data_IF_352432062965
#
_entry.id   IF_352432062965
#
_cell.length_a   1.000
_cell.length_b   1.000
_cell.length_c   1.000
_cell.angle_alpha   90.00
_cell.angle_beta   90.00
_cell.angle_gamma   90.00
#
_symmetry.space_group_name_H-M   'P 1'
#
loop_
_entity.id
_entity.type
_entity.pdbx_description
1 polymer ?
#
# COMPACT_ATOMS: atom_id res chain seq x y z
N UNK A 1 -24.06 17.34 -6.25
CA UNK A 1 -24.20 16.11 -6.06
C UNK A 1 -23.87 15.28 -5.07
N UNK A 2 -24.47 14.50 -4.03
CA UNK A 2 -24.53 13.50 -3.09
C UNK A 2 -23.39 12.49 -3.38
N UNK A 3 -22.20 12.39 -2.61
CA UNK A 3 -21.14 10.93 -2.82
C UNK A 3 -21.54 10.14 -1.90
N UNK A 4 -22.14 9.09 -2.05
CA UNK A 4 -22.17 7.83 -1.20
C UNK A 4 -20.80 7.47 -0.26
N UNK A 5 -20.80 7.05 0.44
CA UNK A 5 -19.67 6.54 1.22
C UNK A 5 -19.06 5.33 0.78
N UNK A 6 -17.60 5.20 0.78
CA UNK A 6 -16.85 4.31 0.23
C UNK A 6 -17.28 2.88 0.59
N UNK A 7 -17.73 2.59 1.76
CA UNK A 7 -18.31 1.28 1.92
C UNK A 7 -19.42 1.05 1.23
N UNK A 8 -20.44 1.59 1.00
CA UNK A 8 -21.34 1.56 0.07
C UNK A 8 -21.05 1.58 -1.21
N UNK A 9 -20.30 2.20 -1.85
CA UNK A 9 -19.72 2.33 -3.18
C UNK A 9 -19.06 1.17 -3.90
N UNK A 10 -17.91 0.82 -2.21
CA UNK A 10 -16.45 -0.03 -3.24
C UNK A 10 -16.65 -0.97 -1.65
N UNK A 11 -17.32 -1.98 -1.56
CA UNK A 11 -17.71 -3.00 -0.13
C UNK A 11 -16.24 -3.74 -0.30
N UNK A 12 -15.63 -3.96 -1.74
CA UNK A 12 -14.58 -4.95 -1.65
C UNK A 12 -13.32 -4.19 -0.99
N UNK A 13 -13.28 -2.91 -0.94
CA UNK A 13 -12.00 -2.36 -0.23
C UNK A 13 -12.18 -2.45 1.54
N UNK A 14 -12.96 -2.71 2.04
CA UNK A 14 -13.72 -2.80 3.75
C UNK A 14 -12.39 -3.43 4.11
N UNK A 15 -12.56 -4.60 3.45
CA UNK A 15 -11.33 -5.63 3.85
C UNK A 15 -9.87 -5.21 3.76
N UNK A 16 -9.90 -4.47 3.19
CA UNK A 16 -8.57 -3.25 3.28
C UNK A 16 -8.10 -2.30 3.98
N UNK A 17 -9.26 -1.81 4.66
CA UNK A 17 -9.37 -0.44 5.11
C UNK A 17 -8.65 -1.03 6.51
N UNK A 18 -7.51 -0.20 7.18
CA UNK A 18 -6.84 -0.22 8.28
C UNK A 18 -7.90 -0.12 9.44
N UNK A 19 -7.48 -0.69 10.39
CA UNK A 19 -8.40 -0.55 11.93
C UNK A 19 -7.39 1.20 12.70
N UNK A 20 -6.23 1.14 11.92
CA UNK A 20 -5.58 2.52 13.06
C UNK A 20 -5.84 3.33 12.03
N UNK A 21 -6.97 3.67 11.13
CA UNK A 21 -7.76 4.60 10.84
C UNK A 21 -8.05 5.82 11.65
N UNK A 22 -8.13 6.51 11.88
CA UNK A 22 -8.99 7.58 12.80
C UNK A 22 -10.52 8.14 12.05
N UNK A 23 -10.92 7.71 11.13
CA UNK A 23 -12.15 7.38 10.18
C UNK A 23 -12.27 6.50 9.53
N UNK A 24 -13.99 6.37 9.09
CA UNK A 24 -14.78 5.11 8.67
C UNK A 24 -15.01 5.13 7.69
N UNK A 25 -14.63 4.19 7.48
CA UNK A 25 -14.93 4.04 5.77
C UNK A 25 -16.36 4.60 5.15
N UNK A 26 -17.80 4.70 6.14
CA UNK A 26 -18.70 5.18 5.86
C UNK A 26 -18.61 6.59 6.09
N UNK A 27 -17.72 7.14 6.58
CA UNK A 27 -17.43 8.72 6.39
C UNK A 27 -16.93 9.71 5.51
N UNK A 28 -16.31 8.78 4.49
CA UNK A 28 -15.61 8.91 3.09
C UNK A 28 -16.58 8.53 2.03
N UNK A 29 -16.04 9.48 1.05
CA UNK A 29 -16.36 9.03 -0.99
C UNK A 29 -15.42 8.65 -1.44
N UNK A 30 -15.62 8.04 -2.22
CA UNK A 30 -14.30 6.84 -3.25
C UNK A 30 -13.68 8.18 -3.76
N UNK A 31 -14.49 9.51 -4.33
CA UNK A 31 -13.36 10.87 -4.71
C UNK A 31 -12.87 11.61 -3.41
N UNK A 32 -12.70 11.05 -2.52
CA UNK A 32 -11.87 11.48 -1.43
C UNK A 32 -10.89 11.50 -1.51
N UNK A 33 -9.87 12.68 -1.07
CA UNK A 33 -8.34 13.39 -1.09
C UNK A 33 -7.59 12.83 0.07
N UNK A 34 -8.75 12.64 1.26
CA UNK A 34 -8.28 11.94 2.38
C UNK A 34 -7.11 10.55 2.46
N UNK A 35 -5.76 10.98 3.22
CA UNK A 35 -4.58 9.48 2.69
C UNK A 35 -5.50 8.82 4.01
N UNK A 36 -5.28 7.24 3.90
CA UNK A 36 -5.60 6.48 4.74
C UNK A 36 -4.55 5.56 4.66
N UNK A 37 -4.68 4.86 5.75
CA UNK A 37 -3.63 3.59 5.94
C UNK A 37 -4.59 2.28 5.58
N UNK A 38 -3.85 1.67 4.02
CA UNK A 38 -4.54 0.47 3.85
C UNK A 38 -3.60 -0.92 4.39
N UNK A 39 -4.58 -2.16 4.24
CA UNK A 39 -3.94 -2.91 4.78
C UNK A 39 -3.92 -4.57 3.27
N UNK A 40 -3.24 -5.25 2.78
CA UNK A 40 -3.88 -6.35 1.73
C UNK A 40 -3.70 -7.11 2.05
N UNK A 41 -4.31 -8.20 1.20
CA UNK A 41 -4.42 -10.01 2.03
C UNK A 41 -2.98 -10.54 2.04
N UNK A 42 -1.89 -10.00 1.83
CA UNK A 42 -0.68 -10.28 2.58
C UNK A 42 -0.18 -9.78 4.04
N UNK A 43 -0.93 -9.05 4.22
CA UNK A 43 -0.74 -7.92 5.59
C UNK A 43 0.46 -7.07 5.61
N UNK A 44 0.61 -6.43 4.33
CA UNK A 44 1.33 -5.23 3.87
C UNK A 44 0.51 -4.27 4.31
N UNK A 45 1.44 -3.27 5.02
CA UNK A 45 0.37 -1.89 5.62
C UNK A 45 0.97 -0.90 4.48
N UNK A 46 0.47 0.28 3.83
CA UNK A 46 0.82 0.93 3.03
C UNK A 46 -0.16 2.03 3.14
N UNK A 47 0.13 3.92 3.07
CA UNK A 47 -0.80 4.73 3.02
C UNK A 47 -1.19 5.46 1.37
N UNK A 48 -2.51 5.05 1.35
CA UNK A 48 -2.35 6.08 -0.14
C UNK A 48 -4.11 6.69 0.32
N UNK A 49 -4.13 7.56 -0.86
CA UNK A 49 -5.13 8.62 -0.69
C UNK A 49 -6.47 7.86 -1.21
N UNK A 50 -7.98 7.85 -0.60
CA UNK A 50 -8.53 6.99 -0.97
C UNK A 50 -9.65 6.83 -2.48
N UNK A 51 -9.22 8.64 -2.82
CA UNK A 51 -9.30 8.14 -4.30
C UNK A 51 -8.31 7.48 -5.13
N UNK A 52 -7.12 7.21 -5.28
CA UNK A 52 -6.08 6.94 -6.16
C UNK A 52 -6.58 5.33 -6.02
N UNK A 53 -7.03 4.43 -4.63
CA UNK A 53 -7.24 3.45 -4.25
C UNK A 53 -8.44 2.95 -4.90
N UNK A 54 -9.66 3.59 -4.70
CA UNK A 54 -10.70 3.53 -4.97
C UNK A 54 -11.47 3.60 -6.41
N UNK A 55 -11.09 5.23 -6.77
CA UNK A 55 -11.52 5.09 -8.70
C UNK A 55 -10.08 4.53 -9.36
N UNK A 56 -8.63 5.29 -9.13
CA UNK A 56 -7.83 4.93 -10.01
C UNK A 56 -7.00 3.17 -10.11
N UNK A 57 -7.78 2.90 -8.96
CA UNK A 57 -7.26 1.59 -8.54
C UNK A 57 -6.07 0.76 -7.69
N UNK A 58 -5.13 1.78 -7.46
CA UNK A 58 -3.72 1.72 -7.52
C UNK A 58 -3.45 0.79 -5.80
N UNK A 59 -3.29 -0.47 -5.99
CA UNK A 59 -3.16 -1.79 -5.08
C UNK A 59 -1.90 -1.53 -3.64
N UNK A 60 -1.47 -2.22 -3.65
CA UNK A 60 -0.18 -2.33 -2.86
C UNK A 60 1.19 -2.52 -3.30
N UNK A 61 1.93 -1.18 -2.88
CA UNK A 61 3.05 -0.90 -3.28
C UNK A 61 4.38 -2.05 -3.99
N UNK A 62 4.09 -2.78 -2.21
CA UNK A 62 5.25 -3.89 -1.95
C UNK A 62 4.88 -4.90 -2.93
N UNK A 63 3.22 -5.52 -2.91
CA UNK A 63 2.99 -6.66 -4.13
C UNK A 63 3.11 -6.19 -5.52
N UNK A 64 2.89 -4.90 -6.12
CA UNK A 64 3.20 -4.46 -7.22
C UNK A 64 4.75 -4.20 -7.06
N UNK A 65 5.78 -4.82 -6.74
CA UNK A 65 7.50 -3.94 -6.74
C UNK A 65 7.76 -2.69 -6.72
N UNK A 66 6.56 -1.92 -6.49
CA UNK A 66 7.25 -0.25 -6.59
C UNK A 66 7.94 0.20 -5.12
N UNK A 67 7.60 -0.65 -4.01
CA UNK A 67 8.47 -0.56 -2.68
C UNK A 67 9.07 -2.10 -2.41
N UNK A 68 9.75 -1.51 -1.27
CA UNK A 68 10.71 -2.57 -0.94
C UNK A 68 10.47 -2.71 0.41
N UNK A 69 9.95 -4.12 0.71
CA UNK A 69 9.77 -4.48 2.72
C UNK A 69 10.86 -5.63 2.50
N UNK A 70 11.31 -5.21 3.70
CA UNK A 70 12.58 -6.37 3.92
C UNK A 70 12.00 -7.25 4.67
N UNK A 71 12.48 -8.19 4.41
CA UNK A 71 12.46 -9.81 4.56
C UNK A 71 11.16 -10.37 3.59
N UNK A 72 11.03 -9.74 2.38
CA UNK A 72 9.78 -9.91 1.66
C UNK A 72 10.29 -10.18 -0.05
N UNK A 73 10.77 -8.51 -0.40
CA UNK A 73 11.16 -8.40 -1.60
C UNK A 73 12.14 -7.57 -1.87
N UNK A 74 12.88 -7.56 -0.74
CA UNK A 74 14.23 -6.81 -1.14
C UNK A 74 15.43 -8.30 -1.46
N UNK A 75 16.39 -7.34 -1.97
CA UNK A 75 17.56 -8.47 -2.55
C UNK A 75 18.06 -9.15 -1.69
N UNK A 76 17.88 -9.06 -0.68
CA UNK A 76 18.89 -10.68 0.52
C UNK A 76 17.58 -11.22 0.65
N UNK A 77 16.57 -10.91 0.63
CA UNK A 77 15.35 -12.06 1.10
C UNK A 77 15.39 -12.90 -0.49
N UNK A 78 15.23 -12.17 -1.58
CA UNK A 78 14.51 -12.83 -2.86
C UNK A 78 16.54 -13.36 -3.49
N UNK A 79 17.57 -13.23 -3.34
CA UNK A 79 18.38 -13.75 -4.02
C UNK A 79 19.74 -12.92 -3.13
N UNK A 80 20.17 -13.89 -2.23
CA UNK A 80 21.23 -13.85 -1.42
C UNK A 80 22.65 -13.84 -1.96
N UNK A 81 22.45 -15.04 -3.41
CA UNK A 81 24.13 -14.78 -3.82
C UNK A 81 24.63 -13.42 -4.87
N UNK A 82 23.28 -13.00 -5.21
CA UNK A 82 23.18 -11.67 -5.83
C UNK A 82 23.82 -10.89 -5.07
N UNK A 83 23.09 -10.67 -4.08
CA UNK A 83 23.34 -9.37 -2.81
C UNK A 83 24.61 -9.61 -2.33
N UNK A 84 24.90 -10.59 -1.52
CA UNK A 84 26.80 -11.10 -1.47
C UNK A 84 27.54 -9.83 -2.58
N UNK A 85 27.46 -10.53 -3.69
CA UNK A 85 28.35 -10.20 -4.99
C UNK A 85 28.02 -8.56 -4.91
N UNK A 86 26.72 -7.77 -5.06
CA UNK A 86 26.85 -6.26 -4.24
C UNK A 86 27.59 -6.05 -3.70
N UNK A 87 27.84 -6.30 -2.53
CA UNK A 87 28.51 -5.93 -1.12
C UNK A 87 30.00 -5.38 -1.87
N UNK A 88 30.41 -6.01 -2.42
CA UNK A 88 31.99 -5.56 -2.97
C UNK A 88 32.31 -5.09 -3.66
N UNK A 89 31.48 -4.31 -4.73
CA UNK A 89 31.07 -3.03 -5.66
C UNK A 89 30.36 -2.07 -5.86
N UNK A 90 30.02 -0.92 -3.93
CA UNK A 90 29.75 0.31 -4.31
C UNK A 90 29.34 0.51 -2.58
N UNK A 91 30.50 1.39 -2.29
CA UNK A 91 30.39 2.45 -1.52
C UNK A 91 29.45 3.47 -2.02
N UNK A 92 27.97 4.36 -1.84
CA UNK A 92 27.16 4.65 -2.22
C UNK A 92 26.94 5.90 -0.99
N UNK A 93 28.35 6.55 -0.84
CA UNK A 93 27.77 7.92 0.16
C UNK A 93 27.24 8.86 0.18
N UNK A 94 25.92 8.33 1.87
CA UNK A 94 24.74 9.51 1.15
C UNK A 94 24.89 11.00 1.33
#
# INVERSE_FOLDING_TARGET
MKHESLAKERPDLLAQWSSENNISPYDVSCGSHKKVRWVCSKGHNWEAIVKNRALVGSGCPICEHRAVLKGYNDLLTINSLLAESWSEKKQIKA
#
